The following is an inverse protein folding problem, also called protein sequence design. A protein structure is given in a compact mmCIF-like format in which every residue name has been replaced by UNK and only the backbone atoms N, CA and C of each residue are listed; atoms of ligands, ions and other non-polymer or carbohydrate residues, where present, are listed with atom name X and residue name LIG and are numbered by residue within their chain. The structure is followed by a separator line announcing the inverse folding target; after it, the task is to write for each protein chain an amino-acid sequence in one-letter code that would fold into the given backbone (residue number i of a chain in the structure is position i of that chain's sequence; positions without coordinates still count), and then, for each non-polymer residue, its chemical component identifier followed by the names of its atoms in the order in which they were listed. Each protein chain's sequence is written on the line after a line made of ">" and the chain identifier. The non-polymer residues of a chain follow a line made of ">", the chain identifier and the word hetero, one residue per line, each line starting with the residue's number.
data_IF_946048167218
#
_entry.id   IF_946048167218
#
_cell.length_a   1.000
_cell.length_b   1.000
_cell.length_c   1.000
_cell.angle_alpha   90.00
_cell.angle_beta   90.00
_cell.angle_gamma   90.00
#
_symmetry.space_group_name_H-M   'P 1'
#
loop_
_entity.id
_entity.type
_entity.pdbx_description
1 polymer ?
#
# COMPACT_ATOMS: atom_id res chain seq x y z
N UNK A 1 3.60 15.63 -8.84
CA UNK A 1 3.38 14.02 -9.19
C UNK A 1 3.18 13.36 -10.41
N UNK A 2 3.51 12.37 -10.75
CA UNK A 2 3.29 12.01 -12.46
C UNK A 2 3.02 10.25 -12.34
N UNK A 3 1.70 10.16 -12.92
CA UNK A 3 1.53 9.35 -13.28
C UNK A 3 2.04 8.63 -14.63
N UNK A 4 1.96 7.28 -14.99
CA UNK A 4 2.71 6.77 -15.59
C UNK A 4 1.83 5.61 -15.72
N UNK A 5 0.92 5.17 -16.87
CA UNK A 5 0.23 4.64 -17.46
C UNK A 5 0.83 3.35 -18.39
N UNK A 6 0.86 1.98 -18.84
CA UNK A 6 1.48 1.37 -19.58
C UNK A 6 -0.03 0.77 -20.50
N UNK A 7 -0.32 1.05 -21.30
CA UNK A 7 -1.20 0.57 -22.60
C UNK A 7 -0.73 -1.15 -23.09
N UNK A 8 -1.05 -1.88 -22.52
CA UNK A 8 -0.66 -3.21 -23.17
C UNK A 8 -1.10 -3.57 -24.56
N UNK A 9 -2.25 -3.06 -24.76
CA UNK A 9 -2.92 -3.32 -25.85
C UNK A 9 -2.34 -2.16 -27.40
N UNK A 10 -2.69 -0.74 -26.86
CA UNK A 10 -1.92 0.01 -27.87
C UNK A 10 0.00 0.11 -27.30
N UNK A 11 0.20 -0.84 -26.87
CA UNK A 11 1.78 -0.99 -27.15
C UNK A 11 2.29 0.35 -26.54
N UNK A 12 1.47 1.42 -25.73
CA UNK A 12 2.04 2.90 -25.70
C UNK A 12 2.44 2.89 -24.14
N UNK A 13 2.86 4.17 -23.54
CA UNK A 13 3.75 4.93 -22.08
C UNK A 13 2.63 5.79 -22.45
N UNK A 14 1.83 6.37 -21.32
CA UNK A 14 1.16 7.90 -20.77
C UNK A 14 1.68 7.92 -19.80
N UNK A 15 2.53 8.92 -19.68
CA UNK A 15 3.02 10.22 -18.69
C UNK A 15 2.66 11.09 -18.23
N UNK A 16 1.08 11.28 -17.39
CA UNK A 16 0.73 12.57 -17.26
C UNK A 16 1.09 13.26 -15.98
N UNK A 17 1.56 14.66 -15.91
CA UNK A 17 2.01 15.46 -15.45
C UNK A 17 0.96 16.50 -14.74
N UNK A 18 -0.04 16.35 -15.52
CA UNK A 18 -1.41 17.47 -14.97
C UNK A 18 -1.91 17.95 -13.17
N UNK A 19 -2.03 18.79 -12.77
CA UNK A 19 -2.58 19.24 -11.89
C UNK A 19 -4.30 18.95 -11.74
N UNK A 20 -4.38 18.95 -10.35
CA UNK A 20 -6.01 19.27 -10.02
C UNK A 20 -6.06 17.07 -10.34
N UNK A 21 -5.37 16.33 -10.52
CA UNK A 21 -6.45 15.13 -10.72
C UNK A 21 -6.38 14.64 -8.79
N UNK A 22 -7.79 13.79 -9.02
CA UNK A 22 -8.07 13.41 -7.85
C UNK A 22 -7.17 11.58 -7.69
N UNK A 23 -6.21 12.02 -6.53
CA UNK A 23 -5.59 10.48 -6.18
C UNK A 23 -5.85 10.09 -5.05
N UNK A 24 -6.23 8.43 -4.69
CA UNK A 24 -6.22 8.27 -3.17
C UNK A 24 -5.02 7.18 -2.94
N UNK A 25 -4.13 7.40 -1.60
CA UNK A 25 -3.22 6.44 -1.01
C UNK A 25 -3.75 5.49 -0.87
N UNK A 26 -3.12 4.35 -1.79
CA UNK A 26 -2.89 2.86 -1.26
C UNK A 26 -2.03 2.33 -0.68
N UNK A 27 -2.18 1.29 0.03
CA UNK A 27 -0.65 0.26 0.60
C UNK A 27 -0.45 -0.70 -0.41
N UNK A 28 0.60 -0.61 -0.60
CA UNK A 28 1.23 -1.08 -1.84
C UNK A 28 1.69 -2.49 -1.68
N UNK A 29 1.90 -3.66 -2.23
CA UNK A 29 1.88 -5.35 -2.38
C UNK A 29 3.10 -5.22 -3.48
N UNK A 30 4.33 -6.08 -2.45
CA UNK A 30 5.21 -6.68 -2.90
C UNK A 30 5.13 -7.71 -3.82
N UNK A 31 5.55 -7.18 -4.85
CA UNK A 31 5.69 -8.47 -6.33
C UNK A 31 7.06 -8.25 -6.54
N UNK A 32 7.84 -8.12 -6.27
CA UNK A 32 9.54 -8.32 -6.63
C UNK A 32 9.66 -10.22 -6.38
N UNK A 33 10.12 -10.47 -7.35
CA UNK A 33 9.81 -12.22 -8.10
C UNK A 33 11.73 -12.44 -6.61
N UNK A 34 12.34 -11.27 -6.64
CA UNK A 34 13.31 -11.93 -5.82
C UNK A 34 13.13 -11.16 -4.24
N UNK A 35 12.62 -10.81 -4.18
CA UNK A 35 11.93 -11.03 -2.43
C UNK A 35 11.08 -11.93 -1.80
N UNK A 36 11.56 -12.42 -0.57
CA UNK A 36 11.13 -13.24 0.45
C UNK A 36 9.77 -13.39 0.96
N UNK A 37 9.49 -11.84 0.51
CA UNK A 37 7.91 -11.19 1.28
C UNK A 37 7.08 -11.12 0.06
N UNK A 38 7.55 -11.51 -1.57
CA UNK A 38 6.28 -11.48 -2.30
C UNK A 38 5.09 -11.81 -1.73
N UNK A 39 4.10 -11.52 -2.83
CA UNK A 39 2.96 -11.55 -2.43
C UNK A 39 2.28 -11.02 -0.98
N UNK A 40 3.23 -10.39 -0.21
CA UNK A 40 2.57 -10.14 1.26
C UNK A 40 2.65 -8.39 0.90
N UNK A 41 1.77 -7.28 1.97
CA UNK A 41 1.74 -6.14 1.91
C UNK A 41 3.09 -5.73 2.31
N UNK A 42 3.87 -4.47 1.55
CA UNK A 42 5.10 -4.11 1.99
C UNK A 42 4.80 -2.94 3.44
N UNK A 43 3.74 -3.28 3.79
CA UNK A 43 3.63 -2.43 5.58
C UNK A 43 4.04 -3.61 6.17
N UNK A 44 4.86 -3.24 7.05
CA UNK A 44 5.77 -3.96 8.37
C UNK A 44 5.22 -3.34 9.49
N UNK A 45 5.16 -4.19 10.31
CA UNK A 45 5.59 -3.96 11.88
C UNK A 45 6.88 -2.97 12.20
N UNK A 46 7.54 -2.66 11.64
CA UNK A 46 8.75 -1.90 12.12
C UNK A 46 8.24 -0.35 11.77
N UNK A 47 7.41 -0.51 10.24
CA UNK A 47 7.31 0.82 9.82
C UNK A 47 6.05 1.92 10.78
N UNK A 48 4.87 0.72 11.49
CA UNK A 48 4.11 1.06 12.53
C UNK A 48 4.73 1.56 13.68
N UNK A 49 5.78 0.62 13.98
CA UNK A 49 6.51 1.20 15.38
C UNK A 49 7.34 2.57 15.48
N UNK A 50 8.02 2.53 14.12
CA UNK A 50 8.57 4.37 13.90
C UNK A 50 7.37 5.37 14.11
N UNK A 51 6.03 5.07 13.39
CA UNK A 51 5.35 5.94 13.37
C UNK A 51 5.13 6.27 14.89
N UNK A 52 4.43 5.23 15.57
CA UNK A 52 4.17 4.92 17.22
C UNK A 52 5.61 5.81 18.01
N UNK A 53 7.00 6.07 17.56
CA UNK A 53 7.71 6.65 18.44
C UNK A 53 8.33 7.83 17.92
N UNK A 54 7.48 7.99 16.15
CA UNK A 54 7.57 10.10 16.12
C UNK A 54 6.32 10.39 16.74
N UNK A 55 5.11 9.91 17.48
CA UNK A 55 3.99 9.92 18.37
C UNK A 55 4.73 10.87 19.17
N UNK A 56 5.69 9.70 19.69
CA UNK A 56 6.40 9.96 21.16
C UNK A 56 7.30 11.61 21.05
N UNK A 57 8.34 11.83 19.95
CA UNK A 57 9.09 12.90 19.60
C UNK A 57 8.33 13.90 19.19
N UNK A 58 7.14 13.82 18.99
CA UNK A 58 5.96 15.12 18.51
C UNK A 58 5.60 15.71 20.02
N UNK A 59 4.91 14.47 20.89
CA UNK A 59 4.47 14.91 22.43
C UNK A 59 5.80 15.41 23.35
N UNK A 60 6.96 14.85 23.35
CA UNK A 60 7.54 15.76 24.16
C UNK A 60 8.37 16.95 23.58
N UNK A 61 7.65 17.77 22.75
CA UNK A 61 7.82 18.95 21.84
C UNK A 61 8.80 19.25 22.31
N UNK A 62 10.23 18.67 21.61
CA UNK A 62 11.42 18.65 21.25
C UNK A 62 11.35 19.76 19.95
N UNK A 63 10.46 19.07 18.98
CA UNK A 63 10.69 19.34 17.60
C UNK A 63 9.45 20.72 17.52
N UNK A 64 8.93 21.24 18.38
CA UNK A 64 8.11 22.44 18.40
C UNK A 64 8.68 23.70 17.80
N UNK A 65 10.13 23.98 17.93
CA UNK A 65 10.59 25.11 16.90
C UNK A 65 11.75 24.85 16.20
N UNK A 66 11.15 22.99 15.26
CA UNK A 66 12.36 22.75 14.19
C UNK A 66 11.30 23.56 12.89
N UNK A 67 12.31 23.84 12.48
CA UNK A 67 11.76 24.24 11.05
C UNK A 67 11.05 23.42 10.15
N UNK A 68 9.68 23.04 8.89
CA UNK A 68 9.16 21.71 8.57
C UNK A 68 10.13 20.76 8.07
N UNK A 69 11.07 21.41 7.50
CA UNK A 69 12.04 20.39 6.54
C UNK A 69 12.74 19.26 7.61
N UNK A 70 13.32 20.27 8.47
CA UNK A 70 14.11 19.72 10.12
C UNK A 70 13.34 18.96 10.69
N UNK A 71 11.56 18.86 10.47
CA UNK A 71 11.09 17.61 11.20
C UNK A 71 10.58 16.66 10.07
N UNK A 72 10.73 16.92 8.95
CA UNK A 72 10.30 15.92 7.85
C UNK A 72 11.57 15.48 7.83
N UNK A 73 12.75 15.90 8.03
CA UNK A 73 13.84 15.19 8.35
C UNK A 73 13.93 13.86 9.95
N UNK A 74 14.05 14.50 10.83
CA UNK A 74 13.70 14.12 11.51
C UNK A 74 12.54 13.06 11.93
N UNK A 75 11.47 13.25 11.98
CA UNK A 75 10.03 12.17 11.75
C UNK A 75 10.03 11.04 10.94
N UNK A 76 9.54 9.54 11.08
CA UNK A 76 9.64 9.00 9.70
C UNK A 76 8.35 9.47 8.77
N UNK A 77 6.74 9.63 9.62
CA UNK A 77 5.77 9.86 9.44
C UNK A 77 5.36 9.58 8.37
N UNK A 78 4.04 10.62 7.65
CA UNK A 78 3.74 10.19 6.20
C UNK A 78 4.76 10.67 5.00
N UNK A 79 5.67 10.87 5.11
CA UNK A 79 6.35 11.23 4.05
C UNK A 79 7.55 10.45 3.98
N UNK A 80 7.66 9.81 5.47
CA UNK A 80 8.45 8.25 5.32
C UNK A 80 7.74 7.01 4.55
N UNK A 81 6.52 6.90 5.02
CA UNK A 81 5.74 5.57 4.64
C UNK A 81 5.77 6.09 2.28
N UNK A 82 5.70 6.87 2.04
CA UNK A 82 5.86 7.39 0.78
C UNK A 82 6.99 7.01 0.10
N UNK A 83 8.08 7.40 0.55
CA UNK A 83 9.88 7.13 0.62
C UNK A 83 10.18 5.73 0.53
N UNK A 84 9.12 4.98 1.62
CA UNK A 84 9.94 3.72 1.49
C UNK A 84 8.91 3.00 0.55
N UNK A 85 8.01 3.29 -0.07
CA UNK A 85 7.07 2.99 -1.16
C UNK A 85 5.90 1.77 -0.79
N UNK A 86 5.49 2.12 1.47
CA UNK A 86 4.69 1.35 2.04
C UNK A 86 3.77 2.06 1.41
N UNK A 87 3.16 3.51 0.83
CA UNK A 87 1.91 4.05 0.46
C UNK A 87 2.28 4.95 -0.96
N UNK A 88 1.26 4.34 -2.21
CA UNK A 88 1.24 4.75 -3.34
C UNK A 88 0.09 5.46 -3.29
N UNK A 89 0.31 7.09 -4.57
CA UNK A 89 -1.00 7.55 -4.25
C UNK A 89 -1.78 6.63 -6.01
N UNK A 90 -2.93 6.50 -6.04
CA UNK A 90 -3.02 5.98 -7.12
C UNK A 90 -4.18 6.93 -7.93
N UNK A 91 -4.20 7.58 -8.99
CA UNK A 91 -5.34 8.05 -9.75
C UNK A 91 -6.34 7.51 -10.63
N UNK A 92 -7.67 8.17 -10.78
CA UNK A 92 -8.68 7.28 -11.79
C UNK A 92 -8.19 6.78 -12.73
N UNK A 93 -7.28 7.43 -13.25
CA UNK A 93 -6.90 6.02 -14.40
C UNK A 93 -6.40 5.28 -14.47
N UNK A 94 -5.00 5.28 -13.50
CA UNK A 94 -4.42 4.44 -13.03
C UNK A 94 -5.28 2.86 -12.69
N UNK A 95 -6.52 3.85 -11.90
CA UNK A 95 -7.30 2.62 -10.92
C UNK A 95 -8.05 1.07 -11.75
N UNK A 96 -8.21 1.93 -13.28
CA UNK A 96 -9.02 1.21 -13.94
C UNK A 96 -8.05 0.05 -13.97
N UNK A 97 -6.70 -0.06 -14.45
CA UNK A 97 -5.92 -0.63 -14.84
C UNK A 97 -4.85 -1.94 -13.43
N UNK A 98 -4.94 -1.38 -12.57
CA UNK A 98 -4.45 -1.26 -11.31
C UNK A 98 -5.15 -2.92 -10.43
N UNK A 99 -4.43 -3.78 -10.25
CA UNK A 99 -5.22 -5.18 -9.20
C UNK A 99 -5.24 -4.24 -7.60
N UNK A 100 -6.77 -4.61 -6.96
CA UNK A 100 -6.77 -3.98 -6.01
C UNK A 100 -6.97 -5.02 -4.56
N UNK A 101 -6.63 -5.37 -4.01
CA UNK A 101 -7.37 -6.06 -2.80
C UNK A 101 -8.31 -5.20 -2.08
N UNK A 102 -9.52 -6.23 -1.60
CA UNK A 102 -10.44 -5.17 -0.12
C UNK A 102 -9.74 -5.44 0.99
N UNK A 103 -8.96 -6.76 1.26
CA UNK A 103 -8.72 -6.72 2.38
C UNK A 103 -6.80 -7.38 2.88
N UNK A 104 -6.85 -7.19 3.59
CA UNK A 104 -5.17 -7.89 3.97
C UNK A 104 -5.38 -9.33 3.63
N UNK A 105 -6.46 -10.23 4.44
CA UNK A 105 -6.67 -11.66 4.71
C UNK A 105 -6.68 -12.07 2.82
N UNK A 106 -6.86 -11.65 2.28
CA UNK A 106 -7.51 -12.00 1.09
C UNK A 106 -5.63 -12.04 0.41
N UNK A 107 -5.19 -11.72 0.79
CA UNK A 107 -3.39 -11.83 0.16
C UNK A 107 -3.12 -13.12 1.36
N UNK A 108 -2.86 -13.23 2.28
CA UNK A 108 -2.92 -14.34 3.04
C UNK A 108 -3.94 -16.02 2.35
N UNK A 109 -5.13 -15.94 1.94
CA UNK A 109 -5.45 -17.16 1.28
C UNK A 109 -5.30 -17.14 0.27
N UNK A 110 -4.81 -16.03 -0.81
CA UNK A 110 -4.32 -16.20 -2.14
C UNK A 110 -2.94 -17.04 -1.80
N UNK A 111 -2.44 -16.42 -0.71
CA UNK A 111 -0.97 -17.28 -0.65
C UNK A 111 -0.67 -18.48 -0.04
N UNK A 112 -1.94 -18.87 1.01
CA UNK A 112 -1.98 -20.48 1.07
C UNK A 112 -2.71 -21.20 -0.13
N UNK A 113 -3.57 -20.93 -1.12
CA UNK A 113 -3.78 -21.53 -2.27
C UNK A 113 -2.54 -21.86 -2.66
N UNK A 114 -2.14 -21.04 -3.43
CA UNK A 114 -0.36 -20.89 -4.49
C UNK A 114 0.22 -22.44 -3.40
N UNK A 115 0.54 -22.52 -2.01
CA UNK A 115 1.05 -23.70 -1.87
C UNK A 115 0.13 -24.83 -2.04
N UNK A 116 -0.99 -24.73 -2.21
CA UNK A 116 -1.34 -25.81 -1.73
C UNK A 116 -2.29 -26.53 -0.92
N UNK A 117 -2.63 -25.60 0.03
CA UNK A 117 -2.99 -25.55 1.30
C UNK A 117 -4.60 -25.75 0.70
N UNK A 118 -5.89 -26.72 1.23
CA UNK A 118 -7.27 -26.89 1.04
C UNK A 118 -7.82 -25.03 1.47
N UNK A 119 -8.89 -25.11 0.81
CA UNK A 119 -9.32 -24.06 0.71
C UNK A 119 -10.41 -24.50 1.69
N UNK A 120 -10.63 -24.18 3.28
CA UNK A 120 -11.64 -24.27 4.33
C UNK A 120 -12.54 -23.22 3.93
N UNK A 121 -14.10 -23.74 3.65
CA UNK A 121 -15.39 -22.86 3.42
C UNK A 121 -15.36 -22.18 4.90
N UNK A 122 -15.66 -20.56 4.51
CA UNK A 122 -16.04 -19.58 5.83
C UNK A 122 -16.83 -20.32 6.46
N UNK A 123 -17.41 -20.28 7.53
CA UNK A 123 -18.63 -20.07 8.42
C UNK A 123 -19.54 -19.24 8.16
N UNK A 124 -21.07 -19.94 7.88
CA UNK A 124 -21.83 -18.61 7.68
C UNK A 124 -22.51 -17.70 8.67
N UNK A 125 -21.46 -16.32 8.68
CA UNK A 125 -21.60 -14.92 9.45
C UNK A 125 -22.78 -14.43 8.31
N UNK A 126 -24.37 -13.94 8.73
CA UNK A 126 -24.50 -13.05 7.96
C UNK A 126 -24.37 -11.42 7.61
N UNK A 127 -23.01 -11.04 8.18
CA UNK A 127 -22.56 -9.61 8.23
C UNK A 127 -21.47 -10.13 7.64
N UNK A 128 -20.74 -11.18 7.11
CA UNK A 128 -19.30 -11.39 6.75
C UNK A 128 -19.87 -11.20 5.01
N UNK A 129 -18.63 -10.55 4.61
CA UNK A 129 -18.36 -9.75 3.05
C UNK A 129 -18.32 -11.57 2.01
N UNK A 130 -19.39 -11.57 1.10
CA UNK A 130 -19.57 -12.62 0.58
C UNK A 130 -18.47 -12.43 -0.18
N UNK A 131 -16.90 -13.86 -0.26
CA UNK A 131 -15.95 -13.63 -1.12
C UNK A 131 -16.30 -14.58 -2.11
N UNK A 132 -15.60 -14.31 -3.03
CA UNK A 132 -15.95 -15.33 -4.72
C UNK A 132 -14.79 -16.55 -4.39
N UNK A 133 -15.07 -17.93 -4.70
CA UNK A 133 -14.07 -18.39 -4.39
C UNK A 133 -13.33 -18.42 -4.87
N UNK A 134 -11.83 -18.95 -4.63
CA UNK A 134 -10.43 -18.51 -5.17
C UNK A 134 -10.20 -19.48 -6.15
N UNK A 135 -9.92 -18.86 -7.50
CA UNK A 135 -9.55 -19.36 -8.92
C UNK A 135 -7.90 -20.31 -8.71
#
# INVERSE_FOLDING_TARGET
>A
ECTIIRDVRDREIKIFTDAGRVMRPLFVVDNDPRSESRGTLMLKQHHVQSLRDDLVTLGSGDLNNASEEERDNTIFGWKGLIRNGVVEYLDAEEEETAMIIMSPDDLEEHRMLKAGEEYEEPVLDPHRRIKPKPN
#
